data_IF_410621479982
#
_entry.id   IF_410621479982
#
_cell.length_a   1.000
_cell.length_b   1.000
_cell.length_c   1.000
_cell.angle_alpha   90.00
_cell.angle_beta   90.00
_cell.angle_gamma   90.00
#
_symmetry.space_group_name_H-M   'P 1'
#
loop_
_entity.id
_entity.type
_entity.pdbx_description
1 polymer ?
#
# COMPACT_ATOMS: atom_id res chain seq x y z
N UNK A 1 -11.16 -6.38 6.85
CA UNK A 1 -12.57 -7.16 5.71
C UNK A 1 -11.35 -7.69 4.76
N UNK A 2 -11.39 -8.99 4.72
CA UNK A 2 -10.98 -9.62 3.54
C UNK A 2 -11.16 -9.32 2.41
N UNK A 3 -10.58 -8.77 1.58
CA UNK A 3 -10.45 -8.89 0.12
C UNK A 3 -11.03 -9.73 -0.81
N UNK A 4 -11.84 -9.94 -1.20
CA UNK A 4 -12.09 -11.54 -2.28
C UNK A 4 -11.02 -11.25 -3.24
N UNK A 5 -10.36 -12.13 -3.61
CA UNK A 5 -9.43 -12.33 -4.96
C UNK A 5 -9.64 -13.88 -5.58
N UNK A 6 -9.23 -13.81 -6.89
CA UNK A 6 -9.61 -15.05 -7.79
C UNK A 6 -8.46 -16.20 -7.20
N UNK A 7 -8.64 -17.00 -7.26
CA UNK A 7 -7.30 -18.35 -6.85
C UNK A 7 -6.77 -18.32 -8.23
N UNK A 8 -5.23 -18.54 -7.70
CA UNK A 8 -4.42 -18.69 -9.31
C UNK A 8 -4.44 -19.32 -10.59
N UNK A 9 -5.34 -20.39 -10.27
CA UNK A 9 -5.63 -21.39 -11.69
C UNK A 9 -6.97 -20.53 -12.34
N UNK A 10 -8.00 -19.50 -11.93
CA UNK A 10 -8.69 -18.74 -12.76
C UNK A 10 -8.10 -17.27 -13.21
N UNK A 11 -7.05 -17.44 -12.86
CA UNK A 11 -6.25 -16.30 -13.55
C UNK A 11 -4.90 -16.70 -14.99
N UNK A 12 -5.83 -15.89 -15.59
CA UNK A 12 -5.39 -16.78 -17.31
C UNK A 12 -3.54 -16.63 -17.01
N UNK A 13 -2.90 -17.30 -17.46
CA UNK A 13 -1.08 -17.53 -17.42
C UNK A 13 -0.80 -16.41 -18.01
N UNK A 14 -1.22 -16.21 -19.03
CA UNK A 14 -0.24 -14.67 -19.60
C UNK A 14 -0.23 -13.30 -18.63
N UNK A 15 -0.98 -13.37 -18.07
CA UNK A 15 -1.06 -12.45 -16.86
C UNK A 15 -0.78 -12.46 -15.35
N UNK A 16 -0.26 -13.52 -15.31
CA UNK A 16 0.01 -13.79 -13.59
C UNK A 16 0.77 -13.02 -12.99
N UNK A 17 2.14 -12.57 -14.08
CA UNK A 17 3.35 -12.42 -13.68
C UNK A 17 3.06 -10.77 -13.56
N UNK A 18 2.34 -9.76 -14.34
CA UNK A 18 1.79 -8.83 -14.24
C UNK A 18 1.31 -8.23 -13.20
N UNK A 19 0.00 -9.54 -12.41
CA UNK A 19 -0.44 -9.46 -11.18
C UNK A 19 0.33 -9.42 -10.20
N UNK A 20 1.05 -9.95 -9.91
CA UNK A 20 1.48 -10.58 -9.31
C UNK A 20 3.07 -9.30 -8.78
N UNK A 21 3.43 -8.73 -9.74
CA UNK A 21 5.00 -7.39 -9.39
C UNK A 21 3.64 -6.12 -9.38
N UNK A 22 2.94 -6.54 -10.53
CA UNK A 22 2.12 -4.60 -10.30
C UNK A 22 2.02 -3.63 -8.65
N UNK A 23 2.86 -2.88 -8.33
CA UNK A 23 2.87 -2.37 -7.54
C UNK A 23 3.60 -2.81 -6.08
N UNK A 24 4.38 -4.36 -6.60
CA UNK A 24 5.11 -4.79 -5.58
C UNK A 24 5.78 -4.07 -4.86
N UNK A 25 6.74 -2.87 -5.25
CA UNK A 25 7.97 -2.33 -4.96
C UNK A 25 6.79 -0.84 -3.68
N UNK A 26 5.94 -0.72 -4.06
CA UNK A 26 4.66 -0.11 -2.94
C UNK A 26 4.48 -1.01 -2.03
N UNK A 27 3.78 -2.11 -2.36
CA UNK A 27 3.71 -3.21 -0.84
C UNK A 27 4.82 -3.50 0.27
N UNK A 28 5.82 -3.54 -0.66
CA UNK A 28 7.41 -4.36 -0.08
C UNK A 28 7.94 -3.05 0.57
N UNK A 29 7.52 -1.52 0.15
CA UNK A 29 7.73 -0.37 0.97
C UNK A 29 7.14 -0.54 2.44
N UNK A 30 5.70 -0.62 2.49
CA UNK A 30 4.52 -0.62 3.29
C UNK A 30 5.00 -1.41 4.46
N UNK A 31 5.09 -2.96 4.06
CA UNK A 31 5.85 -3.92 4.76
C UNK A 31 6.56 -3.90 5.75
N UNK A 32 7.83 -3.11 4.74
CA UNK A 32 9.08 -2.28 5.71
C UNK A 32 8.11 -1.76 6.97
N UNK A 33 7.84 -0.16 6.21
CA UNK A 33 7.42 0.82 7.18
C UNK A 33 6.22 -0.01 8.26
N UNK A 34 5.47 -1.05 8.03
CA UNK A 34 4.46 -1.62 9.55
C UNK A 34 6.10 -2.44 10.35
N UNK A 35 6.76 -2.75 9.73
CA UNK A 35 7.92 -3.58 10.57
C UNK A 35 8.69 -2.30 11.48
N UNK A 36 9.10 -1.40 10.87
CA UNK A 36 9.37 0.22 11.85
C UNK A 36 8.63 1.29 12.45
N UNK A 37 7.51 0.73 12.80
CA UNK A 37 6.43 1.95 12.90
C UNK A 37 5.16 1.45 13.64
N UNK A 38 4.74 2.02 15.01
CA UNK A 38 3.70 1.72 15.19
C UNK A 38 2.20 1.88 14.83
N UNK A 39 2.55 3.14 13.91
CA UNK A 39 1.42 3.31 13.18
C UNK A 39 2.09 3.50 12.04
N UNK A 40 0.94 3.38 10.67
CA UNK A 40 1.30 3.49 9.32
C UNK A 40 0.11 4.45 8.73
N UNK A 41 0.50 5.72 7.68
CA UNK A 41 -0.69 6.20 6.66
C UNK A 41 -0.05 6.44 5.78
N UNK A 42 -0.83 5.55 4.61
CA UNK A 42 -0.29 4.93 3.76
C UNK A 42 -1.27 5.78 2.87
N UNK A 43 -0.94 6.03 1.50
CA UNK A 43 -2.54 6.85 0.69
C UNK A 43 -1.73 7.81 -0.86
N UNK A 44 -2.60 8.11 -1.62
CA UNK A 44 -2.06 8.59 -2.73
C UNK A 44 -1.72 9.99 -2.53
N UNK A 45 -0.59 10.38 -3.52
CA UNK A 45 -0.40 12.12 -3.45
C UNK A 45 -1.37 13.03 -3.81
N UNK A 46 -2.20 12.57 -4.49
CA UNK A 46 -3.55 13.44 -4.78
C UNK A 46 -4.43 13.16 -3.69
N UNK A 47 -4.41 12.23 -2.80
CA UNK A 47 -5.90 12.37 -1.59
C UNK A 47 -5.11 12.84 -0.92
N UNK A 48 -6.48 14.00 -0.77
CA UNK A 48 -6.07 14.96 0.86
C UNK A 48 -6.14 13.94 1.75
N UNK A 49 -6.67 13.14 2.35
CA UNK A 49 -7.18 11.97 3.74
C UNK A 49 -6.04 11.92 4.13
N UNK A 50 -4.65 11.15 3.77
CA UNK A 50 -3.71 11.23 4.45
C UNK A 50 -2.96 12.14 4.71
N UNK A 51 -2.81 13.23 4.39
CA UNK A 51 -2.18 14.67 4.52
C UNK A 51 -3.13 14.80 6.44
N UNK A 52 -4.62 14.75 6.18
CA UNK A 52 -5.33 15.40 7.08
C UNK A 52 -4.84 14.53 8.21
N UNK A 53 -4.91 12.89 8.39
CA UNK A 53 -4.58 11.90 9.45
C UNK A 53 -2.87 12.29 9.93
N UNK A 54 -2.36 12.56 9.10
CA UNK A 54 -0.70 12.97 9.73
C UNK A 54 -1.29 14.16 10.15
N UNK A 55 -1.71 15.30 9.93
CA UNK A 55 -1.55 16.37 10.56
C UNK A 55 -2.19 16.23 12.02
N UNK A 56 -4.04 15.01 12.48
CA UNK A 56 -4.76 15.12 13.49
C UNK A 56 -3.38 13.83 14.52
N UNK A 57 -2.62 13.43 13.55
CA UNK A 57 -1.31 12.72 14.57
C UNK A 57 -0.31 13.48 15.03
N UNK A 58 -0.18 14.59 14.92
CA UNK A 58 0.76 15.95 14.89
C UNK A 58 1.74 15.29 14.50
N UNK A 59 1.88 14.80 13.47
CA UNK A 59 3.36 14.43 12.63
C UNK A 59 3.13 15.26 11.22
N UNK A 60 4.85 16.21 11.43
CA UNK A 60 5.57 16.74 10.19
C UNK A 60 5.30 15.64 8.97
N UNK A 61 5.37 16.31 7.68
CA UNK A 61 5.86 16.12 6.23
C UNK A 61 7.30 15.60 6.49
N UNK A 62 7.18 14.00 6.54
CA UNK A 62 8.55 13.14 5.88
C UNK A 62 8.07 12.80 4.62
N UNK A 63 8.91 13.68 3.79
CA UNK A 63 9.56 13.21 2.36
C UNK A 63 10.78 12.45 2.36
N UNK A 64 10.09 11.01 1.91
CA UNK A 64 11.37 10.42 1.21
C UNK A 64 10.84 10.67 -0.36
#
# INVERSE_FOLDING_TARGET
>A
MPRYIFDEEQIHPAIRETIADRNRDIVEEVQKAIEDNDVVVVGMAQNPFPKKARKRLGWGWHHR
#
